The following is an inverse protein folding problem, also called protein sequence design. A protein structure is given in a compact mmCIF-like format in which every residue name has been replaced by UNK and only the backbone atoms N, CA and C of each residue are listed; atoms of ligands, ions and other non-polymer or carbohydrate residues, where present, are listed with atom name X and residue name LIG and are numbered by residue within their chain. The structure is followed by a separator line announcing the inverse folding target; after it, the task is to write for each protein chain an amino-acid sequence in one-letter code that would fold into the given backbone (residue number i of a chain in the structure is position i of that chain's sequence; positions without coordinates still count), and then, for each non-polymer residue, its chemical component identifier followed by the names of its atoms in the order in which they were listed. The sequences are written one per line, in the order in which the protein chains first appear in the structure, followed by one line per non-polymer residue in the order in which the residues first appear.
data_IF_174988345711
#
_entry.id   IF_174988345711
#
_cell.length_a   1.000
_cell.length_b   1.000
_cell.length_c   1.000
_cell.angle_alpha   90.00
_cell.angle_beta   90.00
_cell.angle_gamma   90.00
#
_symmetry.space_group_name_H-M   'P 1'
#
loop_
_entity.id
_entity.type
_entity.pdbx_description
1 polymer ?
#
# COMPACT_ATOMS: atom_id res chain seq x y z
N UNK A 1 29.25 -10.76 -10.80
CA UNK A 1 28.36 -10.95 -9.70
C UNK A 1 26.80 -11.02 -10.47
N UNK A 2 25.97 -11.82 -10.35
CA UNK A 2 24.64 -11.78 -10.88
C UNK A 2 23.62 -11.46 -10.28
N UNK A 3 22.95 -10.68 -10.35
CA UNK A 3 21.78 -9.92 -9.44
C UNK A 3 20.72 -9.92 -10.96
N UNK A 4 19.42 -10.47 -9.69
CA UNK A 4 18.94 -10.88 -10.67
C UNK A 4 18.14 -9.10 -10.66
N UNK A 5 18.31 -7.93 -10.10
CA UNK A 5 18.36 -6.78 -10.08
C UNK A 5 19.35 -5.58 -10.83
N UNK A 6 20.36 -6.80 -11.70
CA UNK A 6 21.42 -6.39 -12.52
C UNK A 6 22.44 -5.20 -11.77
N UNK A 7 22.32 -5.82 -10.48
CA UNK A 7 23.78 -4.86 -9.82
C UNK A 7 23.11 -3.05 -9.51
N UNK A 8 21.81 -3.23 -10.09
CA UNK A 8 21.39 -1.87 -9.64
C UNK A 8 21.36 -1.19 -8.30
N UNK A 9 21.96 -0.34 -8.01
CA UNK A 9 21.95 -0.04 -6.16
C UNK A 9 20.80 0.38 -5.76
N UNK A 10 19.88 1.29 -6.53
CA UNK A 10 18.42 1.77 -6.43
C UNK A 10 17.65 0.71 -5.83
N UNK A 11 17.52 0.15 -7.21
CA UNK A 11 16.69 -1.54 -6.83
C UNK A 11 17.21 -1.91 -5.55
N UNK A 12 18.41 -2.46 -5.02
CA UNK A 12 18.39 -3.40 -4.21
C UNK A 12 18.22 -2.46 -2.84
N UNK A 13 18.45 -1.02 -2.89
CA UNK A 13 18.25 -0.26 -2.10
C UNK A 13 17.12 -0.36 -1.74
N UNK A 14 15.63 -0.55 -2.44
CA UNK A 14 14.43 0.15 -2.34
C UNK A 14 14.03 -1.27 -1.66
N UNK A 15 14.62 -2.28 -2.32
CA UNK A 15 13.77 -3.13 -1.76
C UNK A 15 14.23 -3.85 -0.36
N UNK A 16 15.41 -3.47 -0.21
CA UNK A 16 16.06 -3.86 1.20
C UNK A 16 15.25 -2.91 2.48
N UNK A 17 15.47 -1.75 2.31
CA UNK A 17 15.04 -0.65 3.07
C UNK A 17 13.73 -0.57 3.19
N UNK A 18 12.44 -0.58 1.45
CA UNK A 18 11.26 -0.42 2.30
C UNK A 18 10.51 -1.74 2.87
N UNK A 19 11.00 -2.90 2.14
CA UNK A 19 10.50 -4.06 2.54
C UNK A 19 10.52 -4.50 3.91
N UNK A 20 12.04 -4.18 4.28
CA UNK A 20 12.11 -4.04 6.03
C UNK A 20 11.21 -3.31 6.63
N UNK A 21 11.74 -2.00 6.22
CA UNK A 21 10.40 -0.91 7.03
C UNK A 21 9.42 -1.23 7.05
N UNK A 22 8.88 -1.67 5.76
CA UNK A 22 6.77 -1.81 5.79
C UNK A 22 7.13 -2.74 6.44
N UNK A 23 7.70 -4.07 6.98
CA UNK A 23 6.92 -5.00 7.73
C UNK A 23 6.43 -4.82 9.05
N UNK A 24 8.01 -3.80 9.46
CA UNK A 24 8.04 -3.21 10.97
C UNK A 24 7.31 -1.87 11.11
N UNK A 25 6.91 -1.48 10.16
CA UNK A 25 5.70 -0.19 10.28
C UNK A 25 4.03 -0.75 10.11
N UNK A 26 4.29 -1.94 9.55
CA UNK A 26 2.73 -2.39 9.61
C UNK A 26 2.20 -3.37 10.76
N UNK A 27 3.65 -4.17 10.88
CA UNK A 27 3.43 -4.57 12.76
C UNK A 27 3.24 -3.70 13.69
N UNK A 28 3.75 -2.47 13.67
CA UNK A 28 3.37 -1.21 14.63
C UNK A 28 2.13 -0.78 14.49
N UNK A 29 1.27 -0.54 13.22
CA UNK A 29 0.01 -0.42 13.00
C UNK A 29 -0.79 -1.30 13.89
N UNK A 30 -0.54 -2.42 13.88
CA UNK A 30 -1.17 -4.04 14.22
C UNK A 30 -1.09 -3.86 15.32
N UNK A 31 -0.23 -3.20 16.38
CA UNK A 31 0.13 -3.18 17.52
C UNK A 31 -0.88 -2.09 18.44
N UNK A 32 -0.75 -1.11 17.39
CA UNK A 32 -1.54 0.18 17.70
C UNK A 32 -3.24 -0.27 17.55
N UNK A 33 -3.93 -1.21 16.76
CA UNK A 33 -5.04 -1.19 16.43
C UNK A 33 -5.15 -2.04 17.60
N UNK A 34 -4.64 -3.00 17.78
CA UNK A 34 -4.56 -4.25 19.26
C UNK A 34 -4.69 -3.55 20.76
N UNK A 35 -4.01 -2.19 20.37
CA UNK A 35 -3.91 -1.17 22.02
C UNK A 35 -5.15 -0.72 22.18
N UNK A 36 -5.59 -0.05 20.89
CA UNK A 36 -6.79 0.63 20.94
C UNK A 36 -7.98 0.16 21.07
N UNK A 37 -8.18 -1.14 20.48
CA UNK A 37 -9.50 -2.34 20.80
C UNK A 37 -9.37 -2.69 22.46
N UNK A 38 -7.86 -3.30 22.89
CA UNK A 38 -8.07 -3.91 24.15
C UNK A 38 -8.58 -2.36 25.34
N UNK A 39 -8.27 -1.47 25.02
CA UNK A 39 -8.49 0.12 25.71
C UNK A 39 -10.01 0.45 25.24
N UNK A 40 -10.93 0.15 24.67
CA UNK A 40 -12.13 0.10 24.46
C UNK A 40 -12.82 -0.53 25.11
N UNK A 41 -12.30 -1.98 25.49
CA UNK A 41 -13.11 -3.17 26.27
C UNK A 41 -12.85 -2.98 27.87
N UNK A 42 -11.94 -2.41 28.11
CA UNK A 42 -11.17 -1.70 29.63
C UNK A 42 -12.65 -0.73 30.04
N UNK A 43 -12.54 0.15 28.74
CA UNK A 43 -13.68 1.80 29.01
C UNK A 43 -14.57 1.34 29.43
N UNK A 44 -15.38 0.26 28.79
CA UNK A 44 -16.34 -0.49 28.70
C UNK A 44 -16.89 -0.99 30.08
N UNK A 45 -16.13 -1.79 30.57
CA UNK A 45 -16.03 -2.17 32.08
C UNK A 45 -15.56 -1.38 32.67
N UNK A 46 -15.08 -0.17 32.74
CA UNK A 46 -14.79 0.96 33.99
C UNK A 46 -15.98 1.33 33.84
N UNK A 47 -16.68 2.09 33.12
CA UNK A 47 -17.72 3.16 33.15
C UNK A 47 -18.93 1.94 34.24
N UNK A 48 -18.60 1.27 34.38
CA UNK A 48 -19.69 0.23 35.25
C UNK A 48 -19.04 -0.02 36.63
N UNK A 49 -18.22 1.11 36.95
CA UNK A 49 -17.49 1.32 38.41
C UNK A 49 -16.72 2.59 38.40
N UNK A 50 -17.62 3.48 39.33
CA UNK A 50 -16.70 5.12 39.44
C UNK A 50 -15.89 4.66 40.76
N UNK A 51 -14.73 5.24 40.75
CA UNK A 51 -14.61 6.26 41.21
C UNK A 51 -13.03 7.70 41.03
N UNK A 52 -13.21 8.18 41.66
CA UNK A 52 -12.47 9.79 41.29
C UNK A 52 -11.35 10.24 41.27
N UNK A 53 -10.40 9.20 40.52
CA UNK A 53 -8.30 9.71 40.77
C UNK A 53 -8.37 9.89 39.11
N UNK A 54 -9.58 10.47 38.86
CA UNK A 54 -9.42 9.94 36.97
C UNK A 54 -9.46 10.84 35.84
N UNK A 55 -9.11 12.32 36.29
CA UNK A 55 -9.39 13.28 34.73
C UNK A 55 -8.24 13.18 34.24
N UNK A 56 -6.84 12.50 33.73
CA UNK A 56 -6.15 12.34 32.97
C UNK A 56 -6.05 11.35 32.13
N UNK A 57 -6.18 9.94 32.96
CA UNK A 57 -6.99 8.84 32.43
C UNK A 57 -8.07 8.88 31.66
N UNK A 58 -9.15 9.53 32.22
CA UNK A 58 -10.26 9.41 31.58
C UNK A 58 -10.39 10.41 30.29
N UNK A 59 -9.60 11.41 30.32
CA UNK A 59 -9.45 12.24 28.80
C UNK A 59 -8.43 12.08 27.54
N UNK A 60 -7.33 11.17 28.24
CA UNK A 60 -6.24 10.29 27.04
C UNK A 60 -7.75 9.08 26.99
N UNK A 61 -8.70 8.27 27.77
CA UNK A 61 -9.45 7.80 27.37
C UNK A 61 -10.62 7.96 26.68
N UNK A 62 -10.94 9.56 26.78
CA UNK A 62 -12.02 9.78 25.75
C UNK A 62 -12.01 10.11 24.02
N UNK A 63 -10.45 10.82 23.98
CA UNK A 63 -10.06 10.68 22.33
C UNK A 63 -9.51 9.38 22.07
N UNK A 64 -8.73 8.75 22.74
CA UNK A 64 -8.74 7.56 22.34
C UNK A 64 -9.88 6.32 22.12
N UNK A 65 -10.78 6.83 22.71
CA UNK A 65 -12.43 6.12 22.70
C UNK A 65 -12.95 6.75 21.44
N UNK A 66 -13.17 8.05 21.17
CA UNK A 66 -13.34 8.82 19.77
C UNK A 66 -12.76 8.22 18.62
N UNK A 67 -11.58 7.75 18.53
CA UNK A 67 -10.41 7.11 17.26
C UNK A 67 -11.48 5.88 17.49
N UNK A 68 -11.50 4.88 18.78
CA UNK A 68 -12.13 3.79 19.00
C UNK A 68 -13.45 3.38 18.64
N UNK A 69 -14.27 4.83 18.35
CA UNK A 69 -15.41 4.96 17.85
C UNK A 69 -15.65 4.68 16.88
N UNK A 70 -15.02 5.21 15.71
CA UNK A 70 -15.10 5.29 14.61
C UNK A 70 -14.70 3.27 13.93
N UNK A 71 -14.98 2.59 14.74
CA UNK A 71 -15.02 1.05 14.48
C UNK A 71 -14.81 0.86 12.97
N UNK A 72 -15.74 1.26 12.37
CA UNK A 72 -15.73 1.35 10.97
C UNK A 72 -14.25 1.65 9.93
N UNK A 73 -13.35 2.89 10.38
CA UNK A 73 -12.54 3.46 10.05
C UNK A 73 -11.29 2.55 9.98
N UNK A 74 -11.06 1.79 11.35
CA UNK A 74 -10.25 0.89 12.32
C UNK A 74 -10.31 -0.22 11.56
N UNK A 75 -11.04 -0.70 11.16
CA UNK A 75 -11.58 -2.17 10.25
C UNK A 75 -10.84 -1.79 9.03
N UNK A 76 -10.95 -0.68 8.33
CA UNK A 76 -10.29 -0.47 6.80
C UNK A 76 -8.58 -0.18 6.38
N UNK A 77 -8.57 0.70 7.77
CA UNK A 77 -7.34 0.76 8.12
C UNK A 77 -6.61 -0.31 8.33
N UNK A 78 -7.01 -1.40 9.44
CA UNK A 78 -6.34 -2.61 9.76
C UNK A 78 -6.45 -3.75 8.05
N UNK A 79 -7.50 -3.12 7.36
CA UNK A 79 -7.36 -4.10 6.03
C UNK A 79 -6.17 -3.45 4.89
N UNK A 80 -6.42 -2.05 5.42
CA UNK A 80 -5.13 -1.48 4.13
C UNK A 80 -3.56 -1.67 5.09
N UNK A 81 -3.47 -1.71 6.15
CA UNK A 81 -2.02 -2.31 6.68
C UNK A 81 -1.98 -3.97 6.10
N UNK A 82 -2.83 -4.63 6.19
CA UNK A 82 -2.55 -5.91 5.79
C UNK A 82 -2.45 -6.07 4.61
N UNK A 83 -3.10 -5.19 4.02
CA UNK A 83 -2.60 -5.42 2.24
C UNK A 83 -1.38 -4.66 1.95
N UNK A 84 -1.08 -3.60 2.97
CA UNK A 84 0.63 -2.92 2.64
C UNK A 84 1.33 -3.91 3.19
N UNK A 85 1.47 -4.72 4.36
CA UNK A 85 2.58 -5.74 4.44
C UNK A 85 2.91 -7.06 3.09
N UNK A 86 0.94 -7.47 2.92
CA UNK A 86 1.93 -7.79 1.77
C UNK A 86 2.55 -7.49 0.63
N UNK A 87 2.45 -6.57 0.04
CA UNK A 87 3.00 -5.58 -0.29
C UNK A 87 5.07 -5.33 -0.11
N UNK A 88 4.96 -5.16 1.19
CA UNK A 88 6.03 -5.35 1.76
C UNK A 88 7.05 -6.35 1.88
N UNK A 89 6.47 -7.04 1.82
CA UNK A 89 6.76 -9.18 1.84
C UNK A 89 7.41 -9.69 0.29
N UNK A 90 6.64 -8.74 -0.72
CA UNK A 90 6.97 -8.51 -1.96
C UNK A 90 8.51 -8.36 -2.08
N UNK A 91 8.34 -6.82 -1.54
CA UNK A 91 9.45 -6.60 -1.77
C UNK A 91 11.03 -7.42 -0.90
N UNK A 92 10.68 -7.71 0.25
CA UNK A 92 11.41 -8.56 0.83
C UNK A 92 11.54 -10.20 -0.43
N UNK A 93 11.33 -10.74 -0.74
CA UNK A 93 11.37 -11.71 -1.28
C UNK A 93 12.02 -11.50 -2.36
N UNK A 94 12.13 -10.02 -2.80
CA UNK A 94 12.78 -9.82 -4.14
C UNK A 94 14.61 -9.32 -3.64
N UNK A 95 14.30 -8.85 -2.17
CA UNK A 95 15.95 -8.35 -1.32
C UNK A 95 16.41 -9.74 -1.62
N UNK A 96 15.55 -10.83 -0.65
CA UNK A 96 16.17 -11.99 -0.18
C UNK A 96 17.12 -12.77 -1.51
N UNK A 97 16.06 -12.74 -2.61
CA UNK A 97 16.56 -13.51 -3.68
C UNK A 97 17.70 -12.96 -4.87
N UNK A 98 17.64 -11.58 -4.61
CA UNK A 98 19.10 -10.61 -5.36
C UNK A 98 19.84 -11.04 -4.84
N UNK A 99 20.11 -11.38 -3.25
CA UNK A 99 21.56 -11.55 -2.31
C UNK A 99 21.32 -13.30 -2.58
N UNK A 100 20.96 -14.15 -2.43
CA UNK A 100 20.59 -15.69 -2.92
C UNK A 100 21.45 -15.92 -4.28
N UNK A 101 20.63 -15.47 -5.69
CA UNK A 101 21.47 -15.79 -6.27
C UNK A 101 23.19 -14.79 -6.58
N UNK A 102 23.27 -13.62 -5.87
CA UNK A 102 24.52 -12.94 -5.72
C UNK A 102 25.67 -13.59 -5.56
N UNK A 103 25.61 -14.52 -4.21
CA UNK A 103 26.34 -15.79 -3.80
C UNK A 103 26.09 -17.15 -4.50
N UNK A 104 25.75 -17.49 -5.24
CA UNK A 104 25.48 -18.72 -6.54
C UNK A 104 26.60 -18.34 -7.25
N UNK A 105 26.82 -17.27 -7.73
CA UNK A 105 28.07 -16.82 -8.88
C UNK A 105 29.34 -16.28 -8.12
N UNK A 106 29.68 -16.41 -7.15
CA UNK A 106 30.60 -16.40 -6.23
C UNK A 106 31.59 -17.48 -6.35
N UNK A 107 31.22 -18.99 -6.17
CA UNK A 107 31.92 -20.31 -6.60
C UNK A 107 32.83 -19.93 -7.80
N UNK A 108 34.25 -19.81 -6.73
CA UNK A 108 35.53 -19.58 -7.50
C UNK A 108 36.04 -20.17 -8.70
N UNK A 109 35.61 -21.36 -9.14
CA UNK A 109 36.19 -22.54 -10.28
C UNK A 109 36.29 -21.93 -11.84
N UNK A 110 35.24 -21.24 -12.00
CA UNK A 110 35.67 -20.76 -13.36
C UNK A 110 35.87 -19.47 -13.73
N UNK A 111 37.49 -19.38 -13.86
CA UNK A 111 38.03 -18.15 -15.18
C UNK A 111 37.41 -17.97 -16.43
N UNK A 112 36.19 -17.99 -16.72
CA UNK A 112 35.39 -18.01 -17.93
C UNK A 112 35.27 -16.96 -18.51
N UNK A 113 35.71 -17.10 -19.84
CA UNK A 113 35.22 -15.44 -20.44
C UNK A 113 34.17 -14.70 -20.11
N UNK A 114 34.24 -13.75 -20.91
CA UNK A 114 32.23 -12.97 -20.82
C UNK A 114 31.53 -13.29 -21.73
N UNK A 115 32.14 -14.27 -22.75
CA UNK A 115 30.64 -15.37 -23.09
C UNK A 115 29.56 -16.18 -21.99
N UNK A 116 30.53 -16.63 -21.16
CA UNK A 116 30.44 -17.94 -20.12
C UNK A 116 29.82 -16.94 -19.00
N UNK A 117 29.95 -15.85 -18.53
CA UNK A 117 29.23 -14.75 -17.68
C UNK A 117 28.13 -14.39 -18.04
N UNK A 118 27.44 -14.07 -18.94
CA UNK A 118 26.29 -14.36 -19.96
C UNK A 118 25.44 -15.43 -19.89
N UNK A 119 25.92 -16.35 -20.30
CA UNK A 119 25.56 -17.43 -19.97
C UNK A 119 24.92 -18.17 -18.53
N UNK A 120 25.82 -18.16 -17.38
CA UNK A 120 25.34 -18.47 -16.57
C UNK A 120 24.36 -16.94 -16.12
N UNK A 121 24.49 -15.87 -16.42
CA UNK A 121 23.38 -14.69 -15.95
C UNK A 121 22.05 -15.34 -16.69
N UNK A 122 21.91 -15.79 -18.10
CA UNK A 122 20.21 -15.99 -18.28
C UNK A 122 19.60 -17.24 -17.71
N UNK A 123 20.57 -18.08 -17.25
CA UNK A 123 20.10 -19.84 -16.50
C UNK A 123 19.60 -19.17 -14.94
N UNK A 124 20.29 -18.55 -14.20
CA UNK A 124 19.83 -17.48 -12.91
C UNK A 124 18.46 -17.04 -13.26
N UNK A 125 18.52 -16.02 -14.29
CA UNK A 125 17.42 -15.23 -14.35
C UNK A 125 15.87 -16.05 -14.65
N UNK A 126 16.37 -17.67 -15.78
CA UNK A 126 15.18 -18.59 -16.12
C UNK A 126 15.00 -19.27 -15.00
N UNK A 127 15.85 -19.68 -13.18
CA UNK A 127 15.60 -20.37 -12.60
C UNK A 127 14.84 -19.53 -11.18
N UNK A 128 15.43 -18.13 -11.30
CA UNK A 128 14.26 -17.30 -10.72
C UNK A 128 12.95 -17.08 -10.77
N UNK A 129 12.70 -17.17 -12.70
CA UNK A 129 11.62 -16.48 -12.94
C UNK A 129 10.31 -17.47 -12.98
N UNK A 130 10.79 -19.25 -12.66
CA UNK A 130 10.74 -20.50 -12.36
C UNK A 130 10.45 -21.07 -11.07
N UNK A 131 10.71 -19.76 -10.28
CA UNK A 131 10.80 -20.25 -8.70
C UNK A 131 9.36 -20.32 -8.37
N UNK A 132 9.01 -20.72 -7.21
CA UNK A 132 7.71 -20.38 -6.42
C UNK A 132 7.72 -19.72 -5.46
N UNK A 133 9.14 -18.54 -4.97
CA UNK A 133 8.94 -17.63 -4.93
C UNK A 133 8.83 -16.55 -5.36
N UNK A 134 9.22 -16.80 -6.79
CA UNK A 134 8.25 -15.40 -7.49
C UNK A 134 7.07 -15.53 -7.89
N UNK A 135 6.29 -16.58 -8.19
CA UNK A 135 5.18 -16.87 -8.32
C UNK A 135 4.36 -16.00 -7.14
N UNK A 136 5.33 -16.61 -6.05
CA UNK A 136 4.31 -15.97 -4.74
C UNK A 136 4.78 -14.43 -4.19
N UNK A 137 5.55 -13.63 -4.89
CA UNK A 137 6.02 -12.68 -5.15
C UNK A 137 4.83 -12.25 -6.25
N UNK A 138 4.63 -12.57 -7.21
CA UNK A 138 3.42 -12.02 -8.17
C UNK A 138 2.48 -11.95 -7.73
N UNK A 139 2.09 -12.88 -6.74
CA UNK A 139 0.97 -12.44 -5.78
C UNK A 139 0.59 -12.24 -5.11
N UNK A 140 1.34 -11.48 -4.59
CA UNK A 140 1.41 -10.63 -3.42
C UNK A 140 1.48 -9.20 -3.55
N UNK A 141 2.07 -9.42 -5.10
CA UNK A 141 2.24 -8.07 -5.83
C UNK A 141 1.05 -7.60 -6.51
N UNK A 142 0.68 -8.57 -7.10
CA UNK A 142 -0.71 -7.90 -7.60
C UNK A 142 -2.05 -7.63 -6.44
N UNK A 143 -1.93 -8.65 -5.51
CA UNK A 143 -3.08 -8.29 -4.50
C UNK A 143 -2.95 -7.09 -3.52
N UNK A 144 -1.56 -6.93 -3.27
CA UNK A 144 -1.31 -5.57 -2.16
C UNK A 144 -1.97 -4.36 -3.33
N UNK A 145 -1.63 -4.63 -4.38
CA UNK A 145 -1.76 -3.18 -5.53
C UNK A 145 -3.11 -2.94 -5.49
N UNK A 146 -3.97 -3.95 -5.90
CA UNK A 146 -5.64 -4.14 -5.91
C UNK A 146 -6.56 -3.34 -4.30
N UNK A 147 -5.63 -4.72 -3.61
CA UNK A 147 -6.32 -4.27 -2.38
C UNK A 147 -6.17 -2.84 -1.50
N UNK A 148 -4.85 -2.52 -2.23
CA UNK A 148 -4.59 -0.88 -1.12
C UNK A 148 -5.70 0.40 -1.36
N UNK A 149 -5.82 -0.17 -3.29
CA UNK A 149 -6.35 0.85 -4.32
C UNK A 149 -7.92 1.03 -3.44
N UNK A 150 -8.70 -0.38 -3.29
CA UNK A 150 -9.82 -0.52 -3.05
C UNK A 150 -9.97 -0.24 -1.66
N UNK A 151 -9.62 -0.10 -0.29
CA UNK A 151 -9.53 0.09 0.83
C UNK A 151 -9.62 1.71 0.89
N UNK A 152 -8.49 2.05 0.31
CA UNK A 152 -8.58 3.47 -0.24
C UNK A 152 -9.56 4.49 -0.48
N UNK A 153 -10.33 3.91 -1.79
CA UNK A 153 -11.62 4.34 -2.17
C UNK A 153 -12.92 4.05 -1.16
N UNK A 154 -12.51 3.10 -0.48
CA UNK A 154 -13.47 2.64 0.50
C UNK A 154 -13.69 4.00 1.71
N UNK A 155 -12.59 4.16 2.39
CA UNK A 155 -11.91 4.93 3.06
C UNK A 155 -12.81 6.71 2.62
N UNK A 156 -12.34 6.78 1.23
CA UNK A 156 -13.11 8.11 0.92
C UNK A 156 -14.06 8.59 0.74
N UNK A 157 -15.30 7.45 0.29
CA UNK A 157 -16.08 7.27 0.15
C UNK A 157 -17.07 7.24 1.75
N UNK A 158 -16.62 6.46 2.80
CA UNK A 158 -16.94 6.34 4.10
C UNK A 158 -16.78 8.12 4.71
N UNK A 159 -16.14 8.84 4.23
CA UNK A 159 -15.68 9.99 4.79
C UNK A 159 -16.17 10.66 4.22
N UNK A 160 -16.71 10.72 3.07
CA UNK A 160 -17.57 11.53 2.28
C UNK A 160 -18.95 11.94 2.50
N UNK A 161 -19.31 10.21 2.71
CA UNK A 161 -21.07 10.08 3.14
C UNK A 161 -20.73 10.64 4.64
N UNK A 162 -20.17 10.37 5.28
CA UNK A 162 -20.37 10.71 6.88
C UNK A 162 -20.17 12.66 6.89
N UNK A 163 -19.99 13.28 6.13
CA UNK A 163 -19.74 14.74 5.89
C UNK A 163 -21.21 14.57 5.02
N UNK A 164 -21.80 14.98 4.15
CA UNK A 164 -22.59 14.95 2.88
C UNK A 164 -23.74 14.81 3.34
N UNK A 165 -23.97 13.44 3.82
CA UNK A 165 -25.00 12.80 4.47
C UNK A 165 -25.32 12.59 5.92
N UNK A 166 -25.06 13.54 7.07
CA UNK A 166 -25.03 13.24 8.15
C UNK A 166 -25.69 12.37 9.05
N UNK A 167 -27.35 12.28 8.13
CA UNK A 167 -28.58 11.89 8.64
C UNK A 167 -29.14 10.26 7.99
N UNK A 168 -27.95 10.14 7.00
CA UNK A 168 -28.55 9.10 6.28
C UNK A 168 -27.64 7.57 6.85
N UNK A 169 -28.84 7.16 7.63
CA UNK A 169 -28.87 5.89 8.06
C UNK A 169 -28.55 4.76 6.84
N UNK A 170 -28.88 4.83 5.43
CA UNK A 170 -29.16 4.70 4.63
C UNK A 170 -27.32 3.63 4.04
N UNK A 171 -26.90 4.83 4.41
CA UNK A 171 -25.93 5.12 2.83
C UNK A 171 -24.68 4.93 4.33
N UNK A 172 -24.55 5.63 5.00
CA UNK A 172 -23.58 5.22 6.44
C UNK A 172 -22.95 4.17 6.30
N UNK A 173 -21.31 3.61 5.96
CA UNK A 173 -20.42 2.44 6.21
C UNK A 173 -20.25 1.96 7.45
N UNK A 174 -21.48 1.17 8.19
CA UNK A 174 -21.31 0.53 9.16
C UNK A 174 -20.29 -0.24 9.31
N UNK A 175 -19.66 -0.80 10.47
CA UNK A 175 -18.83 -1.88 10.94
C UNK A 175 -19.24 -2.84 10.49
N UNK A 176 -20.40 -3.50 10.10
CA UNK A 176 -20.75 -4.57 9.50
C UNK A 176 -20.25 -4.56 7.80
N UNK A 177 -21.05 -3.09 7.45
CA UNK A 177 -20.85 -3.22 5.82
C UNK A 177 -19.67 -3.20 5.18
N UNK A 178 -18.17 -2.68 6.19
CA UNK A 178 -16.90 -2.50 6.28
C UNK A 178 -16.44 -3.48 5.88
N UNK A 179 -16.42 -4.79 6.86
CA UNK A 179 -16.26 -6.07 7.18
C UNK A 179 -16.77 -6.86 6.18
N UNK A 180 -17.98 -6.90 5.72
CA UNK A 180 -18.47 -7.23 4.73
C UNK A 180 -18.00 -6.93 2.52
N UNK A 181 -17.82 -5.40 2.74
CA UNK A 181 -16.67 -4.76 1.72
C UNK A 181 -15.62 -5.03 1.58
N UNK A 182 -15.00 -5.26 2.57
CA UNK A 182 -13.33 -5.80 2.96
C UNK A 182 -13.20 -7.58 2.56
N UNK A 183 -14.34 -7.99 2.75
CA UNK A 183 -13.92 -9.19 2.30
C UNK A 183 -14.81 -9.49 1.04
N UNK A 184 -15.33 -8.95 0.33
CA UNK A 184 -15.41 -9.28 -1.09
C UNK A 184 -14.04 -8.22 -1.84
N UNK A 185 -13.75 -7.37 -1.04
CA UNK A 185 -12.59 -6.66 -1.69
C UNK A 185 -11.50 -7.85 -2.09
N UNK A 186 -11.01 -8.72 -0.53
CA UNK A 186 -10.15 -9.53 -0.75
C UNK A 186 -10.35 -10.76 -1.75
N UNK A 187 -11.53 -11.15 -1.56
CA UNK A 187 -11.85 -12.21 -2.95
C UNK A 187 -11.77 -11.94 -4.27
N UNK A 188 -11.59 -10.27 -4.60
CA UNK A 188 -11.64 -9.94 -6.36
C UNK A 188 -10.46 -10.13 -6.27
N UNK A 189 -9.50 -9.52 -5.13
CA UNK A 189 -8.10 -9.38 -4.90
C UNK A 189 -7.44 -10.44 -5.44
N UNK A 190 -7.71 -11.50 -4.53
CA UNK A 190 -6.90 -13.22 -4.50
C UNK A 190 -7.59 -13.61 -6.27
N UNK A 191 -8.64 -13.77 -6.62
CA UNK A 191 -9.24 -14.26 -7.60
C UNK A 191 -7.94 -13.92 -9.03
N UNK A 192 -8.49 -12.22 -8.79
CA UNK A 192 -7.32 -11.37 -10.01
C UNK A 192 -5.58 -11.72 -9.56
N UNK A 193 -5.44 -11.69 -8.44
CA UNK A 193 -3.99 -12.12 -8.59
C UNK A 193 -3.68 -13.61 -8.60
N UNK A 194 -4.43 -14.43 -8.33
CA UNK A 194 -4.64 -16.06 -8.60
C UNK A 194 -4.81 -16.29 -10.55
N UNK A 195 -5.27 -15.33 -11.07
CA UNK A 195 -5.56 -15.43 -12.38
C UNK A 195 -3.83 -14.67 -13.29
N UNK A 196 -3.46 -13.91 -12.70
CA UNK A 196 -2.38 -13.31 -13.25
C UNK A 196 -1.04 -14.31 -13.03
N UNK A 197 -1.04 -15.06 -11.79
CA UNK A 197 -0.19 -15.85 -11.06
C UNK A 197 -0.53 -17.21 -12.25
N UNK A 198 -1.50 -17.22 -12.53
CA UNK A 198 -1.73 -18.64 -13.08
C UNK A 198 -1.17 -18.40 -14.85
N UNK A 199 -1.87 -17.31 -15.03
CA UNK A 199 -1.30 -17.09 -16.72
C UNK A 199 0.27 -17.05 -16.53
N UNK A 200 0.85 -16.47 -15.68
CA UNK A 200 2.43 -16.53 -15.46
C UNK A 200 3.13 -18.11 -15.48
N UNK A 201 2.39 -18.92 -15.26
CA UNK A 201 3.01 -20.38 -15.00
C UNK A 201 2.80 -20.89 -16.30
N UNK A 202 1.55 -20.62 -17.17
CA UNK A 202 1.34 -21.63 -17.97
C UNK A 202 2.27 -20.66 -19.63
N UNK A 203 2.30 -19.53 -18.81
CA UNK A 203 3.20 -18.94 -20.23
C UNK A 203 4.79 -18.80 -19.82
N UNK A 204 4.66 -19.95 -18.66
CA UNK A 204 6.71 -20.01 -18.55
C UNK A 204 7.14 -20.66 -19.76
N UNK A 205 8.66 -20.81 -19.99
CA UNK A 205 9.30 -19.79 -19.74
C UNK A 205 9.38 -18.49 -20.83
N UNK A 206 9.05 -17.41 -20.71
CA UNK A 206 8.99 -15.86 -21.34
C UNK A 206 10.30 -16.10 -22.45
N UNK A 207 9.43 -15.68 -23.53
CA UNK A 207 9.66 -15.96 -25.33
C UNK A 207 11.17 -15.55 -25.88
N UNK A 208 12.09 -14.26 -24.57
CA UNK A 208 12.93 -13.39 -24.67
C UNK A 208 13.90 -13.30 -23.61
N UNK A 209 14.89 -12.78 -23.59
CA UNK A 209 16.44 -13.21 -22.94
C UNK A 209 16.40 -11.58 -21.76
N UNK A 210 15.58 -10.75 -23.05
CA UNK A 210 15.88 -9.46 -22.85
C UNK A 210 14.05 -8.71 -22.02
N UNK A 211 13.68 -10.17 -22.31
CA UNK A 211 12.36 -9.57 -20.81
C UNK A 211 12.82 -9.90 -19.29
N UNK A 212 14.17 -11.06 -19.18
CA UNK A 212 14.21 -11.07 -17.87
C UNK A 212 14.79 -9.76 -16.96
N UNK A 213 14.97 -8.57 -17.58
CA UNK A 213 14.84 -7.39 -16.27
C UNK A 213 13.55 -6.97 -15.94
N UNK A 214 12.49 -7.07 -16.66
CA UNK A 214 11.35 -7.30 -16.15
C UNK A 214 10.42 -8.17 -15.21
N UNK A 215 10.61 -9.21 -15.98
CA UNK A 215 10.20 -10.67 -15.34
C UNK A 215 11.12 -10.87 -14.15
N UNK A 216 12.08 -10.72 -14.01
CA UNK A 216 12.71 -10.79 -12.30
C UNK A 216 12.51 -9.99 -11.53
N UNK A 217 11.61 -8.72 -11.55
CA UNK A 217 10.83 -8.21 -10.63
C UNK A 217 9.03 -8.69 -10.14
N UNK A 218 9.15 -10.03 -10.95
CA UNK A 218 8.28 -11.12 -10.61
C UNK A 218 6.54 -10.01 -11.28
N UNK A 219 6.79 -9.26 -11.41
CA UNK A 219 5.05 -8.10 -11.47
C UNK A 219 4.25 -8.44 -12.32
N UNK A 220 4.74 -9.14 -13.22
CA UNK A 220 4.15 -9.49 -14.54
C UNK A 220 4.61 -10.76 -15.50
N UNK A 221 3.90 -10.91 -16.26
CA UNK A 221 4.15 -12.54 -17.06
C UNK A 221 5.11 -11.17 -18.41
N UNK A 222 5.68 -12.36 -19.36
CA UNK A 222 6.18 -12.35 -20.40
C UNK A 222 5.38 -11.05 -21.11
N UNK A 223 5.96 -9.67 -21.21
CA UNK A 223 5.50 -8.52 -22.05
C UNK A 223 5.20 -8.43 -23.49
N UNK A 224 5.98 -9.54 -23.96
CA UNK A 224 5.65 -9.81 -25.19
C UNK A 224 4.61 -10.54 -25.84
N UNK A 225 4.04 -10.67 -24.85
CA UNK A 225 2.54 -11.15 -25.33
C UNK A 225 1.74 -10.09 -25.14
N UNK A 226 0.46 -10.03 -26.14
CA UNK A 226 -0.52 -9.14 -26.14
C UNK A 226 -1.30 -8.91 -24.92
N UNK A 227 -1.78 -9.97 -24.58
CA UNK A 227 -2.78 -10.11 -23.78
C UNK A 227 -1.45 -9.10 -22.09
N UNK A 228 -0.65 -9.16 -21.90
CA UNK A 228 0.03 -9.22 -20.73
C UNK A 228 0.01 -7.17 -20.93
N UNK A 229 0.62 -7.34 -21.97
CA UNK A 229 0.77 -5.97 -22.99
C UNK A 229 -1.02 -4.86 -22.12
N UNK A 230 -1.75 -5.73 -22.45
CA UNK A 230 -3.60 -4.89 -22.62
C UNK A 230 -3.45 -5.12 -21.17
N UNK A 231 -3.41 -6.13 -20.49
CA UNK A 231 -3.87 -6.09 -18.97
C UNK A 231 -3.35 -5.43 -18.01
N UNK A 232 -1.75 -4.73 -18.21
CA UNK A 232 -0.95 -3.89 -17.63
C UNK A 232 -1.61 -2.61 -17.53
N UNK A 233 -1.78 -2.44 -19.12
CA UNK A 233 -2.28 -0.80 -19.37
C UNK A 233 -3.76 -0.75 -18.70
N UNK A 234 -4.20 -1.98 -18.98
CA UNK A 234 -6.00 -1.86 -18.38
C UNK A 234 -5.80 -1.80 -16.56
N UNK A 235 -4.62 -2.04 -15.96
CA UNK A 235 -4.96 -2.44 -14.73
C UNK A 235 -4.32 -0.54 -13.91
N UNK A 236 -3.33 -0.20 -14.88
CA UNK A 236 -2.64 0.95 -14.92
C UNK A 236 -3.94 1.99 -14.78
N UNK A 237 -4.66 1.85 -16.08
CA UNK A 237 -5.77 2.95 -16.24
C UNK A 237 -6.74 2.94 -14.81
N UNK A 238 -6.94 1.83 -15.11
CA UNK A 238 -8.49 1.50 -13.42
C UNK A 238 -8.13 2.03 -12.47
N UNK A 239 -7.11 1.78 -11.81
CA UNK A 239 -5.89 2.09 -10.59
C UNK A 239 -5.96 3.95 -10.74
N UNK A 240 -5.37 4.24 -11.90
CA UNK A 240 -5.43 5.71 -11.98
C UNK A 240 -6.66 6.53 -11.50
N UNK A 241 -7.43 5.83 -12.78
CA UNK A 241 -9.42 6.53 -12.39
C UNK A 241 -9.83 6.30 -10.86
N UNK A 242 -9.30 5.40 -10.47
CA UNK A 242 -10.20 5.04 -9.07
C UNK A 242 -9.00 6.35 -7.78
N UNK A 243 -8.04 6.44 -8.17
CA UNK A 243 -7.20 7.39 -6.89
C UNK A 243 -7.47 8.38 -7.70
N UNK A 244 -8.05 9.42 -9.27
CA UNK A 244 -8.90 10.70 -9.24
C UNK A 244 -10.22 10.68 -8.89
N UNK A 245 -10.60 9.54 -8.68
CA UNK A 245 -12.09 9.36 -8.08
C UNK A 245 -11.64 9.79 -6.15
N UNK A 246 -11.50 8.91 -6.12
CA UNK A 246 -10.57 8.98 -4.19
C UNK A 246 -10.53 10.51 -4.20
N UNK A 247 -9.63 11.32 -5.04
CA UNK A 247 -9.37 12.92 -4.93
C UNK A 247 -10.35 13.68 -4.97
N UNK A 248 -11.62 13.31 -6.04
CA UNK A 248 -12.21 14.53 -5.79
C UNK A 248 -13.56 13.93 -5.01
N UNK A 249 -13.84 12.88 -4.18
CA UNK A 249 -14.16 12.71 -3.17
C UNK A 249 -13.95 13.26 -1.59
N UNK A 250 -12.42 13.23 -1.41
CA UNK A 250 -11.81 14.09 -0.53
C UNK A 250 -12.06 15.59 -0.74
N UNK A 251 -11.72 16.28 -2.28
CA UNK A 251 -12.17 17.42 -2.21
C UNK A 251 -13.91 17.98 -2.12
N UNK A 252 -14.68 17.32 -2.13
CA UNK A 252 -16.33 17.38 -1.86
C UNK A 252 -16.33 17.10 -0.64
N UNK A 253 -15.29 16.59 0.28
CA UNK A 253 -15.74 16.67 1.67
C UNK A 253 -15.08 17.67 2.28
N UNK A 254 -13.83 18.38 1.45
CA UNK A 254 -13.19 19.34 2.05
C UNK A 254 -14.01 20.46 2.15
N UNK A 255 -14.84 20.42 0.80
CA UNK A 255 -15.90 21.52 0.46
C UNK A 255 -17.22 21.69 1.47
N UNK A 256 -17.22 20.73 1.51
CA UNK A 256 -18.67 20.24 2.36
C UNK A 256 -18.05 20.75 3.84
N UNK A 257 -17.29 20.37 4.40
CA UNK A 257 -16.58 20.58 5.78
C UNK A 257 -16.73 22.06 5.30
N UNK A 258 -15.63 22.87 5.08
CA UNK A 258 -16.05 24.37 4.95
C UNK A 258 -17.47 24.96 4.67
N UNK A 259 -18.18 24.80 3.77
CA UNK A 259 -19.48 24.89 3.87
C UNK A 259 -20.25 24.88 4.88
N UNK A 260 -20.17 24.50 5.38
CA UNK A 260 -20.95 23.72 6.98
C UNK A 260 -20.07 24.83 8.37
N UNK A 261 -18.96 24.83 8.73
CA UNK A 261 -18.00 25.58 8.75
C UNK A 261 -18.62 27.30 8.94
N UNK A 262 -18.81 27.76 7.25
CA UNK A 262 -19.33 29.08 7.14
C UNK A 262 -20.78 29.19 7.74
N UNK A 263 -21.57 27.94 7.57
CA UNK A 263 -23.16 28.73 8.15
C UNK A 263 -22.76 28.19 9.32
N UNK A 264 -22.60 27.76 9.97
CA UNK A 264 -22.52 27.41 11.56
C UNK A 264 -21.67 28.68 12.37
N UNK A 265 -22.03 29.81 12.41
CA UNK A 265 -21.61 30.50 13.03
C UNK A 265 -20.72 30.59 14.31
N UNK A 266 -19.25 30.21 14.08
CA UNK A 266 -18.30 30.32 15.14
C UNK A 266 -18.22 29.36 16.33
N UNK A 267 -18.91 28.04 16.36
CA UNK A 267 -19.03 27.32 17.20
C UNK A 267 -18.20 25.89 16.22
N UNK A 268 -16.49 26.18 16.66
CA UNK A 268 -15.58 25.22 16.49
C UNK A 268 -15.84 23.76 17.46
N UNK A 269 -16.66 23.40 17.17
CA UNK A 269 -16.89 22.11 18.02
C UNK A 269 -15.78 21.00 17.75
N UNK A 270 -15.25 20.36 18.99
CA UNK A 270 -14.13 19.41 18.83
C UNK A 270 -14.24 18.48 17.66
N UNK A 271 -15.28 17.94 17.22
CA UNK A 271 -16.07 16.90 16.25
C UNK A 271 -15.23 17.34 14.94
N UNK A 272 -15.22 18.77 14.62
CA UNK A 272 -14.92 18.97 13.36
C UNK A 272 -13.71 19.19 12.97
N UNK A 273 -12.65 19.64 14.28
CA UNK A 273 -11.35 19.42 14.09
C UNK A 273 -11.00 18.16 14.23
N UNK A 274 -11.32 16.90 14.31
CA UNK A 274 -11.16 15.55 14.42
C UNK A 274 -11.31 15.18 13.09
N UNK A 275 -12.68 15.66 12.51
CA UNK A 275 -12.77 15.44 10.88
C UNK A 275 -11.82 15.63 10.62
N UNK A 276 -11.54 17.24 10.11
CA UNK A 276 -10.60 17.45 9.46
C UNK A 276 -9.21 17.29 9.50
N UNK A 277 -8.97 16.94 10.60
CA UNK A 277 -7.41 16.11 10.78
C UNK A 277 -7.54 14.65 9.70
N UNK A 278 -8.76 13.53 10.62
CA UNK A 278 -8.85 12.45 9.43
C UNK A 278 -8.83 12.59 8.15
N UNK A 279 -9.82 13.56 7.49
CA UNK A 279 -9.13 14.21 5.97
C UNK A 279 -8.06 14.39 6.02
N UNK A 280 -7.20 15.17 6.56
CA UNK A 280 -6.20 15.12 6.17
C UNK A 280 -5.13 14.25 5.62
N UNK A 281 -5.27 13.64 7.06
CA UNK A 281 -4.55 12.17 6.76
C UNK A 281 -5.03 11.22 5.72
N UNK A 282 -5.97 10.92 5.46
CA UNK A 282 -6.85 10.11 4.24
C UNK A 282 -6.04 10.91 3.14
N UNK A 283 -6.38 12.13 3.15
CA UNK A 283 -6.25 12.79 1.69
C UNK A 283 -4.74 13.07 1.69
N UNK A 284 -3.38 13.08 2.73
CA UNK A 284 -2.54 12.53 2.27
C UNK A 284 -1.88 11.42 1.82
N UNK A 285 -2.00 10.67 1.99
CA UNK A 285 -2.13 9.18 2.03
C UNK A 285 -2.83 9.06 0.43
N UNK A 286 -4.40 9.13 -0.03
CA UNK A 286 -4.28 9.34 -1.19
C UNK A 286 -3.16 9.63 -2.42
N UNK A 287 -3.15 10.74 -2.03
CA UNK A 287 -1.98 11.80 -2.77
C UNK A 287 -0.69 11.20 -2.81
N UNK A 288 -0.11 10.48 -1.78
CA UNK A 288 1.01 10.25 -1.94
C UNK A 288 1.07 8.33 -2.83
N UNK A 289 -0.15 8.24 -2.85
CA UNK A 289 -0.49 7.30 -3.58
C UNK A 289 -0.51 7.25 -4.69
N UNK A 290 -1.07 8.08 -5.55
CA UNK A 290 -1.54 8.74 -6.84
C UNK A 290 0.07 9.38 -7.48
N UNK A 291 0.89 9.95 -6.75
CA UNK A 291 1.87 10.42 -7.32
C UNK A 291 3.04 9.06 -7.51
N UNK A 292 2.99 8.12 -6.49
CA UNK A 292 3.79 6.43 -7.09
C UNK A 292 3.20 5.90 -8.46
N UNK A 293 1.62 5.92 -8.35
CA UNK A 293 1.33 5.42 -9.58
C UNK A 293 1.18 6.11 -10.64
N UNK A 294 1.15 7.55 -10.91
CA UNK A 294 1.86 8.06 -12.27
C UNK A 294 2.60 7.19 -13.04
N UNK A 295 4.25 7.36 -12.32
CA UNK A 295 5.47 6.67 -13.07
C UNK A 295 5.21 5.40 -13.66
N UNK A 296 4.27 4.66 -12.49
CA UNK A 296 3.85 2.97 -13.08
C UNK A 296 2.72 3.05 -14.34
N UNK A 297 1.64 4.19 -14.54
CA UNK A 297 1.17 4.20 -15.57
C UNK A 297 1.59 4.58 -16.85
N UNK A 298 2.74 5.62 -16.61
CA UNK A 298 3.81 6.10 -17.76
C UNK A 298 4.17 4.79 -18.20
N UNK A 299 4.99 4.31 -17.71
CA UNK A 299 5.69 2.83 -17.75
C UNK A 299 4.90 1.84 -18.75
N UNK A 300 3.77 1.39 -18.05
CA UNK A 300 2.67 0.57 -18.76
C UNK A 300 2.21 0.97 -20.10
N UNK A 301 1.80 1.96 -20.57
CA UNK A 301 1.62 3.25 -21.57
C UNK A 301 2.54 3.14 -22.56
N UNK A 302 4.09 2.77 -22.07
CA UNK A 302 4.84 3.00 -23.03
C UNK A 302 5.41 1.58 -23.95
N UNK A 303 5.19 0.55 -23.20
CA UNK A 303 5.48 -0.32 -23.18
C UNK A 303 4.19 -1.12 -24.06
N UNK A 304 3.03 -0.82 -23.80
CA UNK A 304 1.47 -0.71 -24.62
C UNK A 304 1.86 -0.21 -26.25
N UNK A 305 2.06 0.83 -26.33
CA UNK A 305 2.39 1.76 -27.31
C UNK A 305 3.34 1.13 -28.27
N UNK A 306 4.47 0.74 -27.37
CA UNK A 306 5.96 0.31 -28.49
C UNK A 306 6.63 -0.55 -27.46
N UNK A 307 6.57 -1.67 -27.74
CA UNK A 307 7.24 -2.75 -26.05
C UNK A 307 8.41 -2.87 -27.12
N UNK A 308 8.65 -2.98 -28.34
CA UNK A 308 9.99 -2.95 -29.38
C UNK A 308 10.75 -2.31 -28.99
N UNK A 309 10.50 -0.92 -28.94
CA UNK A 309 11.37 0.63 -28.91
C UNK A 309 11.75 0.42 -27.08
N UNK A 310 10.76 -0.14 -26.22
CA UNK A 310 10.74 -0.03 -24.75
C UNK A 310 11.86 -0.75 -24.62
N UNK A 311 11.68 -2.20 -25.08
CA UNK A 311 12.82 -3.19 -24.74
C UNK A 311 14.07 -2.82 -25.31
N UNK A 312 14.12 -2.39 -26.48
CA UNK A 312 16.01 -2.28 -26.63
C UNK A 312 16.20 -0.95 -26.52
N UNK A 313 15.54 -0.33 -25.43
CA UNK A 313 16.07 0.88 -25.09
C UNK A 313 16.68 1.10 -24.04
N UNK A 314 17.59 1.16 -23.80
CA UNK A 314 18.66 0.21 -22.04
C UNK A 314 18.49 1.69 -21.33
N UNK A 315 17.97 3.07 -21.51
CA UNK A 315 17.74 3.72 -20.44
C UNK A 315 16.68 3.05 -19.79
N UNK A 316 15.24 3.44 -20.28
CA UNK A 316 14.29 2.45 -20.12
C UNK A 316 14.48 0.99 -19.29
N UNK A 317 15.09 0.52 -19.68
CA UNK A 317 15.44 -1.24 -19.35
C UNK A 317 15.73 -0.67 -18.08
N UNK A 318 16.83 0.11 -17.27
CA UNK A 318 17.38 0.66 -15.88
C UNK A 318 16.83 1.46 -15.49
N UNK A 319 15.68 1.96 -16.32
CA UNK A 319 14.76 3.30 -15.14
C UNK A 319 13.33 2.54 -14.70
N UNK A 320 12.81 1.82 -15.89
CA UNK A 320 11.47 0.86 -15.31
C UNK A 320 11.48 0.15 -14.10
N UNK A 321 12.77 -0.64 -13.52
CA UNK A 321 12.42 -1.54 -12.52
C UNK A 321 12.51 -0.64 -11.73
N UNK A 322 13.61 0.55 -11.32
CA UNK A 322 13.21 1.35 -10.53
C UNK A 322 11.80 1.63 -9.99
N UNK A 323 11.49 2.41 -10.66
CA UNK A 323 9.74 2.96 -11.25
C UNK A 323 8.89 2.09 -10.79
N UNK A 324 8.78 1.05 -11.17
CA UNK A 324 8.11 -0.33 -10.42
C UNK A 324 8.13 -0.53 -9.29
N UNK A 325 9.35 -0.59 -8.57
CA UNK A 325 9.91 -0.70 -7.20
C UNK A 325 8.90 0.20 -6.06
N UNK A 326 9.23 1.45 -7.05
CA UNK A 326 8.85 2.85 -5.68
C UNK A 326 7.74 3.15 -5.59
N UNK A 327 6.57 2.62 -7.05
CA UNK A 327 5.05 2.27 -6.65
C UNK A 327 4.89 1.07 -5.44
N UNK A 328 5.70 0.22 -4.64
CA UNK A 328 5.56 -0.67 -3.74
C UNK A 328 5.91 0.10 -2.37
N UNK A 329 6.86 0.86 -2.50
CA UNK A 329 7.25 1.69 -1.77
C UNK A 329 5.96 2.92 -0.82
N UNK A 330 4.71 2.77 -1.52
CA UNK A 330 3.74 3.22 -1.01
C UNK A 330 2.94 2.35 0.08
N UNK A 331 3.37 1.08 0.35
CA UNK A 331 3.15 -0.12 1.40
C UNK A 331 4.14 0.41 2.60
N UNK A 332 5.16 1.20 2.81
CA UNK A 332 5.96 1.48 3.82
C UNK A 332 5.13 2.78 4.19
N UNK A 333 4.78 3.93 3.07
CA UNK A 333 4.55 5.26 3.57
C UNK A 333 3.54 5.04 3.91
N UNK A 334 2.47 4.33 3.95
CA UNK A 334 1.27 4.52 4.15
C UNK A 334 0.94 4.20 5.76
N UNK A 335 1.69 2.83 6.12
CA UNK A 335 1.95 3.19 7.97
C UNK A 335 2.60 4.26 9.08
N UNK A 336 3.35 4.77 8.40
CA UNK A 336 4.21 5.62 8.74
C UNK A 336 2.95 7.13 8.97
N UNK A 337 2.51 7.27 7.66
CA UNK A 337 1.03 8.12 7.89
C UNK A 337 0.75 8.18 9.04
N UNK A 338 0.15 6.81 8.97
CA UNK A 338 -1.01 6.60 10.40
C UNK A 338 -0.52 6.68 11.37
N UNK A 339 0.80 6.27 11.75
CA UNK A 339 1.83 6.09 13.14
C UNK A 339 1.78 7.15 13.53
N UNK A 340 2.94 8.09 12.51
CA UNK A 340 3.21 9.24 12.56
C UNK A 340 1.94 10.13 13.38
N UNK A 341 0.88 10.48 12.43
CA UNK A 341 -0.50 11.38 13.00
C UNK A 341 -1.17 11.14 14.26
N UNK A 342 -1.02 9.36 14.65
CA UNK A 342 -1.75 9.14 15.99
C UNK A 342 -0.91 9.89 16.77
N UNK A 343 0.37 9.49 16.64
CA UNK A 343 1.74 10.19 17.54
C UNK A 343 1.28 11.76 18.00
N UNK A 344 1.20 11.98 16.67
CA UNK A 344 1.09 13.86 17.08
C UNK A 344 -0.16 13.95 17.64
N UNK A 345 -1.43 13.65 17.43
CA UNK A 345 -2.30 13.84 18.25
C UNK A 345 -2.41 13.16 19.04
N UNK A 346 -1.99 12.30 20.10
CA UNK A 346 -1.93 11.69 21.17
C UNK A 346 -0.65 13.24 22.14
N UNK A 347 0.56 13.75 21.89
CA UNK A 347 1.58 14.48 21.79
C UNK A 347 0.76 15.87 22.24
N UNK A 348 -0.15 16.17 20.91
CA UNK A 348 -1.22 17.36 21.13
C UNK A 348 -2.08 17.84 22.28
N UNK A 349 -2.78 16.58 22.52
CA UNK A 349 -3.89 16.06 23.65
C UNK A 349 -3.07 15.99 24.74
N UNK A 350 -2.27 15.62 25.23
CA UNK A 350 -1.31 15.58 26.82
C UNK A 350 -1.11 17.06 27.21
N UNK A 351 -0.49 17.93 25.81
CA UNK A 351 0.35 19.29 26.25
C UNK A 351 -1.17 20.40 26.19
N UNK A 352 -1.94 20.32 25.49
CA UNK A 352 -3.35 20.97 26.08
C UNK A 352 -3.75 20.89 26.95
N UNK A 353 -3.80 19.50 27.81
CA UNK A 353 -4.20 19.30 29.20
C UNK A 353 -3.35 19.58 29.93
N UNK A 354 -1.97 19.72 30.06
CA UNK A 354 -1.33 20.12 30.96
C UNK A 354 -1.58 21.63 31.08
N UNK A 355 -1.52 22.44 29.88
CA UNK A 355 -1.70 24.25 30.36
C UNK A 355 -3.07 24.39 30.57
N UNK A 356 -4.22 23.91 30.81
CA UNK A 356 -5.51 23.65 31.31
C UNK A 356 -5.99 23.26 32.45
N UNK A 357 -4.45 23.68 33.49
CA UNK A 357 -4.19 23.13 34.56
C UNK A 357 -3.37 23.64 35.27
N UNK A 358 -2.55 24.90 34.73
CA UNK A 358 -2.33 25.68 35.53
C UNK A 358 -2.99 26.85 35.17
#
# INVERSE_FOLDING_TARGET
MASILYNNPIAITLTWCFGVCGIIANYYVFKIILALKKRSNRTIFSKVSSDHSRQSEITSNQFTARYVGNRTFIILIANLAASDLAGSLYLLILAVADLRYRFMQINPYNNGSMAESLINSSNIYHDWIGNPFCFTARYLNVLSSFQSVFIITIIAVDRYVSVAFPFSNNLEITPKKAKMISIGGWSIGIATASMFTAFSYITFPPAKSISYRFSNLCTFADVSVNFVRFSLLLLSVIGFICYIFTLSLYMGTYLKLRHIAAKIKASKTFNQNVERKTLKIAATISITNLVAWFPSLACGTAIFINYRLSIDNIRFLDTAPNVLLLFQVNCTINPIIYIFNISQNLSNYKRKLFWTRT
#
